data_IF_471383901031
#
_entry.id   IF_471383901031
#
_cell.length_a   1.000
_cell.length_b   1.000
_cell.length_c   1.000
_cell.angle_alpha   90.00
_cell.angle_beta   90.00
_cell.angle_gamma   90.00
#
_symmetry.space_group_name_H-M   'P 1'
#
loop_
_entity.id
_entity.type
_entity.pdbx_description
1 polymer ?
#
# COMPACT_ATOMS: atom_id res chain seq x y z
N UNK A 1 -64.86 78.60 29.30
CA UNK A 1 -64.82 77.57 28.80
C UNK A 1 -63.11 76.87 28.59
N UNK A 2 -62.07 77.84 28.74
CA UNK A 2 -61.03 77.94 28.42
C UNK A 2 -59.70 77.04 29.33
N UNK A 3 -60.15 76.16 30.88
CA UNK A 3 -59.13 75.14 31.10
C UNK A 3 -59.76 74.12 31.04
N UNK A 4 -61.09 73.67 30.65
CA UNK A 4 -61.41 72.32 30.21
C UNK A 4 -60.63 71.74 28.67
N UNK A 5 -61.12 72.47 27.81
CA UNK A 5 -60.48 72.22 26.46
C UNK A 5 -58.33 71.82 27.31
N UNK A 6 -57.42 72.95 28.15
CA UNK A 6 -56.55 72.28 28.29
C UNK A 6 -55.88 70.96 28.56
N UNK A 7 -57.21 69.98 30.26
CA UNK A 7 -57.33 69.26 30.85
C UNK A 7 -57.62 68.14 29.66
N UNK A 8 -58.43 68.37 28.56
CA UNK A 8 -58.41 67.00 27.36
C UNK A 8 -57.52 67.05 26.71
N UNK A 9 -56.22 67.89 26.61
CA UNK A 9 -55.38 67.97 25.55
C UNK A 9 -54.43 66.76 26.27
N UNK A 10 -53.98 67.14 27.33
CA UNK A 10 -52.87 66.52 28.46
C UNK A 10 -53.60 64.78 28.46
N UNK A 11 -54.92 64.70 28.81
CA UNK A 11 -55.03 63.45 28.95
C UNK A 11 -54.77 62.38 27.50
N UNK A 12 -55.58 63.17 26.24
CA UNK A 12 -55.45 62.49 25.42
C UNK A 12 -54.03 62.44 25.45
N UNK A 13 -52.94 63.11 25.25
CA UNK A 13 -51.29 62.89 24.91
C UNK A 13 -50.83 62.13 26.48
N UNK A 14 -51.60 61.98 27.14
CA UNK A 14 -50.64 60.64 28.22
C UNK A 14 -51.31 59.68 27.93
N UNK A 15 -52.84 59.45 27.58
CA UNK A 15 -53.27 58.29 26.96
C UNK A 15 -52.61 57.44 25.83
N UNK A 16 -52.21 58.76 24.57
CA UNK A 16 -51.48 58.25 23.53
C UNK A 16 -50.44 57.90 23.64
N UNK A 17 -49.45 58.84 24.68
CA UNK A 17 -47.93 57.83 25.22
C UNK A 17 -48.59 56.83 25.64
N UNK A 18 -49.51 56.13 26.35
CA UNK A 18 -49.36 55.21 27.26
C UNK A 18 -49.58 53.74 26.00
N UNK A 19 -50.50 54.03 24.97
CA UNK A 19 -50.56 53.39 24.09
C UNK A 19 -49.48 53.04 23.53
N UNK A 20 -48.57 53.93 22.85
CA UNK A 20 -47.38 53.88 22.28
C UNK A 20 -46.49 52.53 23.07
N UNK A 21 -46.89 52.62 24.50
CA UNK A 21 -45.99 51.83 25.42
C UNK A 21 -46.19 50.49 25.64
N UNK A 22 -47.84 50.30 25.27
CA UNK A 22 -48.14 49.33 25.41
C UNK A 22 -48.14 48.28 23.83
N UNK A 23 -47.58 48.84 23.21
CA UNK A 23 -47.43 47.94 21.55
C UNK A 23 -46.16 47.03 22.38
N UNK A 24 -46.65 45.96 22.15
CA UNK A 24 -45.80 44.72 22.23
C UNK A 24 -44.20 45.27 21.64
N UNK A 25 -42.66 45.26 22.24
CA UNK A 25 -41.89 45.42 21.20
C UNK A 25 -42.15 44.24 20.37
N UNK A 26 -41.87 43.61 19.24
CA UNK A 26 -41.65 42.92 18.51
C UNK A 26 -40.12 42.76 18.48
N UNK A 27 -39.98 42.53 19.54
CA UNK A 27 -38.13 42.46 19.67
C UNK A 27 -38.33 40.74 18.41
N UNK A 28 -37.55 41.01 17.72
CA UNK A 28 -37.33 39.87 16.32
C UNK A 28 -36.79 39.33 17.46
N UNK A 29 -37.32 38.09 17.94
CA UNK A 29 -36.50 37.03 18.68
C UNK A 29 -35.57 36.57 17.45
N UNK A 30 -34.09 36.79 17.71
CA UNK A 30 -32.98 36.61 16.66
C UNK A 30 -33.43 35.05 16.54
N UNK A 31 -34.05 34.20 15.81
CA UNK A 31 -34.18 32.95 15.88
C UNK A 31 -32.75 32.32 15.99
N UNK A 32 -32.42 31.83 16.92
CA UNK A 32 -31.01 31.03 17.40
C UNK A 32 -31.21 30.16 16.22
N UNK A 33 -29.65 30.70 15.77
CA UNK A 33 -29.08 29.59 14.13
C UNK A 33 -28.70 28.05 14.67
N UNK A 34 -29.43 27.32 13.81
CA UNK A 34 -29.37 25.60 14.37
C UNK A 34 -27.87 25.65 14.67
N UNK A 35 -27.42 25.00 15.12
CA UNK A 35 -26.22 24.33 15.53
C UNK A 35 -25.21 23.46 13.95
N UNK A 36 -26.17 23.06 13.15
CA UNK A 36 -25.52 22.67 11.59
C UNK A 36 -25.76 23.92 10.42
N UNK A 37 -26.50 25.12 11.09
CA UNK A 37 -25.81 26.13 10.59
C UNK A 37 -24.63 26.65 10.72
N UNK A 38 -24.58 26.70 11.93
CA UNK A 38 -23.41 27.29 12.97
C UNK A 38 -21.89 26.55 12.58
N UNK A 39 -22.23 25.48 12.06
CA UNK A 39 -21.52 23.95 11.86
C UNK A 39 -21.03 24.37 10.06
N UNK A 40 -22.23 24.87 9.41
CA UNK A 40 -21.43 24.95 7.89
C UNK A 40 -20.84 26.51 7.60
N UNK A 41 -21.23 27.20 8.63
CA UNK A 41 -20.97 28.39 8.64
C UNK A 41 -18.92 28.46 8.62
N UNK A 42 -19.31 27.56 9.63
CA UNK A 42 -17.66 26.94 9.91
C UNK A 42 -16.62 26.41 9.15
N UNK A 43 -17.50 25.33 8.38
CA UNK A 43 -16.78 24.84 7.32
C UNK A 43 -16.65 25.80 5.84
N UNK A 44 -17.86 26.77 5.76
CA UNK A 44 -17.50 27.70 4.77
C UNK A 44 -15.50 28.61 4.62
N UNK A 45 -16.03 29.03 6.25
CA UNK A 45 -15.09 30.18 6.29
C UNK A 45 -13.56 29.27 6.01
N UNK A 46 -13.06 27.89 6.28
CA UNK A 46 -12.62 27.15 5.92
C UNK A 46 -11.96 27.19 4.28
N UNK A 47 -13.27 27.07 3.11
CA UNK A 47 -13.31 26.82 1.87
C UNK A 47 -13.14 27.85 1.18
N UNK A 48 -12.95 29.35 2.18
CA UNK A 48 -12.48 30.75 1.78
C UNK A 48 -11.11 30.57 1.19
N UNK A 49 -10.43 29.62 1.56
CA UNK A 49 -8.53 29.70 1.36
C UNK A 49 -8.43 29.88 0.08
N UNK A 50 -7.50 30.73 0.06
CA UNK A 50 -6.85 30.99 -1.14
C UNK A 50 -6.29 29.67 -2.33
N UNK A 51 -5.97 28.36 -1.13
CA UNK A 51 -5.38 27.23 -1.73
C UNK A 51 -6.93 26.71 -2.81
N UNK A 52 -8.02 27.14 -2.32
CA UNK A 52 -9.56 26.40 -2.61
C UNK A 52 -10.17 27.04 -3.76
N UNK A 53 -9.71 27.97 -3.98
CA UNK A 53 -10.22 29.03 -5.07
C UNK A 53 -11.04 28.25 -6.26
N UNK A 54 -10.02 27.31 -6.48
CA UNK A 54 -10.71 26.74 -8.25
C UNK A 54 -11.72 25.85 -7.65
N UNK A 55 -12.41 25.56 -6.33
CA UNK A 55 -13.52 24.91 -6.19
C UNK A 55 -13.66 23.52 -6.54
N UNK A 56 -12.49 22.91 -6.86
CA UNK A 56 -12.55 21.31 -7.10
C UNK A 56 -12.20 20.42 -6.48
N UNK A 57 -13.27 20.36 -5.38
CA UNK A 57 -13.50 19.21 -4.13
C UNK A 57 -14.80 18.77 -3.88
N UNK A 58 -15.13 18.12 -3.42
CA UNK A 58 -16.53 17.28 -2.84
C UNK A 58 -16.74 17.09 -1.27
N UNK A 59 -17.23 17.51 -0.77
CA UNK A 59 -17.73 17.43 0.45
C UNK A 59 -18.54 16.71 1.15
N UNK A 60 -18.91 15.62 1.79
CA UNK A 60 -20.08 14.75 2.64
C UNK A 60 -19.90 14.76 3.92
N UNK A 61 -20.17 15.64 5.21
CA UNK A 61 -20.23 15.73 6.19
C UNK A 61 -21.80 14.40 6.48
N UNK A 62 -21.31 13.48 7.21
CA UNK A 62 -22.72 12.71 7.44
C UNK A 62 -22.46 11.94 8.75
N UNK A 63 -23.80 12.32 10.06
CA UNK A 63 -24.09 11.58 11.11
C UNK A 63 -24.35 10.15 10.91
N UNK A 64 -23.36 9.53 11.28
CA UNK A 64 -24.16 7.97 11.48
C UNK A 64 -25.30 7.44 12.46
N UNK A 65 -24.68 8.47 13.56
CA UNK A 65 -26.04 8.20 14.88
C UNK A 65 -27.10 8.99 14.69
N UNK A 66 -27.38 10.26 14.06
CA UNK A 66 -28.34 10.88 12.88
C UNK A 66 -29.12 10.16 12.05
N UNK A 67 -28.34 9.80 11.68
CA UNK A 67 -28.36 9.22 9.57
C UNK A 67 -28.57 10.45 8.93
N UNK A 68 -28.23 11.41 9.03
CA UNK A 68 -28.39 12.70 8.30
C UNK A 68 -27.44 13.27 7.60
N UNK A 69 -27.02 13.51 6.76
CA UNK A 69 -25.98 14.63 6.15
C UNK A 69 -26.17 15.96 6.55
N UNK A 70 -24.53 16.34 7.46
CA UNK A 70 -24.62 17.58 8.20
C UNK A 70 -24.65 19.11 7.01
N UNK A 71 -23.18 18.25 6.10
CA UNK A 71 -22.99 19.11 5.32
C UNK A 71 -22.53 18.74 4.25
N UNK A 72 -23.11 19.34 2.95
CA UNK A 72 -22.73 18.51 1.81
C UNK A 72 -22.08 19.93 0.62
N UNK A 73 -21.81 19.85 -0.52
CA UNK A 73 -20.52 20.75 -1.57
C UNK A 73 -19.59 19.85 -2.37
N UNK A 74 -20.58 20.03 -3.60
CA UNK A 74 -20.45 18.79 -4.99
C UNK A 74 -20.34 17.63 -4.58
N UNK A 75 -20.74 16.90 -3.46
CA UNK A 75 -20.54 15.76 -3.09
C UNK A 75 -20.99 14.61 -4.15
N UNK A 76 -21.56 14.69 -5.03
CA UNK A 76 -22.03 13.68 -6.06
C UNK A 76 -21.33 14.53 -7.42
N UNK A 77 -20.38 15.10 -7.90
CA UNK A 77 -19.30 14.67 -8.93
C UNK A 77 -18.24 13.91 -8.47
N UNK A 78 -17.99 13.59 -9.39
CA UNK A 78 -16.24 12.25 -9.82
C UNK A 78 -15.30 12.96 -9.75
N UNK A 79 -14.38 12.63 -8.53
CA UNK A 79 -13.34 12.96 -8.94
C UNK A 79 -12.36 11.63 -8.75
N UNK A 80 -10.99 12.16 -8.66
CA UNK A 80 -10.09 10.93 -8.58
C UNK A 80 -9.59 10.62 -7.03
N UNK A 81 -9.82 9.31 -7.06
CA UNK A 81 -10.30 9.23 -5.05
C UNK A 81 -8.68 8.80 -4.32
N UNK A 82 -8.00 9.26 -5.52
CA UNK A 82 -6.79 8.64 -4.90
C UNK A 82 -6.79 7.42 -4.11
N UNK A 83 -5.59 7.43 -2.67
CA UNK A 83 -5.90 5.82 -2.00
C UNK A 83 -7.24 6.32 -1.68
N UNK A 84 -7.68 6.87 -1.41
CA UNK A 84 -9.41 6.57 -0.70
C UNK A 84 -10.08 5.77 -1.48
N UNK A 85 -9.64 5.62 -2.58
CA UNK A 85 -10.08 3.90 -3.33
C UNK A 85 -9.99 2.59 -2.77
N UNK A 86 -8.69 2.86 -1.62
CA UNK A 86 -8.50 1.52 -0.68
C UNK A 86 -9.56 0.79 0.24
N UNK A 87 -10.27 1.94 0.51
CA UNK A 87 -11.70 1.58 1.90
C UNK A 87 -12.07 0.76 1.09
N UNK A 88 -12.86 0.90 -0.68
CA UNK A 88 -13.85 -0.04 -1.09
C UNK A 88 -13.05 -1.21 -1.42
N UNK A 89 -11.62 -1.71 -1.72
CA UNK A 89 -11.02 -3.06 -1.38
C UNK A 89 -10.96 -3.31 -0.38
N UNK A 90 -10.86 -2.65 1.08
CA UNK A 90 -10.72 -2.97 2.18
C UNK A 90 -12.01 -3.72 2.47
N UNK A 91 -13.15 -2.94 2.51
CA UNK A 91 -14.40 -3.45 2.35
C UNK A 91 -15.19 -4.85 2.19
N UNK A 92 -14.82 -4.71 0.65
CA UNK A 92 -15.12 -5.59 -0.20
C UNK A 92 -14.10 -7.08 0.14
N UNK A 93 -12.95 -6.48 0.84
CA UNK A 93 -11.91 -7.99 1.28
C UNK A 93 -12.76 -8.32 2.59
N UNK A 94 -12.85 -8.02 3.61
CA UNK A 94 -13.95 -8.08 4.87
C UNK A 94 -14.72 -9.06 4.17
N UNK A 95 -15.81 -8.20 3.45
CA UNK A 95 -16.97 -8.81 3.04
C UNK A 95 -17.14 -10.02 2.31
N UNK A 96 -15.82 -10.60 1.51
CA UNK A 96 -15.71 -11.24 1.06
C UNK A 96 -14.90 -13.19 1.49
N UNK A 97 -13.50 -12.57 1.96
CA UNK A 97 -12.75 -13.34 2.22
C UNK A 97 -13.06 -13.62 4.30
N UNK A 98 -13.46 -12.42 4.95
CA UNK A 98 -13.16 -12.31 6.45
C UNK A 98 -12.41 -12.12 6.81
N UNK A 99 -12.03 -11.20 8.03
CA UNK A 99 -11.02 -11.02 8.86
C UNK A 99 -9.49 -12.01 8.80
N UNK A 100 -10.42 -13.21 9.10
CA UNK A 100 -9.89 -14.18 9.83
C UNK A 100 -9.18 -15.13 8.41
N UNK A 101 -9.25 -14.46 7.24
CA UNK A 101 -8.86 -15.37 5.99
C UNK A 101 -7.15 -14.92 5.79
N UNK A 102 -6.55 -16.19 5.41
CA UNK A 102 -5.02 -16.27 5.37
C UNK A 102 -4.17 -16.88 3.99
N UNK A 103 -3.24 -15.90 3.77
CA UNK A 103 -3.24 -16.36 2.14
C UNK A 103 -1.96 -17.27 2.17
N UNK A 104 -1.97 -18.31 1.54
CA UNK A 104 -1.25 -20.08 1.36
C UNK A 104 0.13 -19.74 0.60
N UNK A 105 1.02 -19.80 0.90
CA UNK A 105 2.36 -19.89 0.09
C UNK A 105 2.63 -21.57 0.16
N UNK A 106 2.83 -22.42 -1.20
CA UNK A 106 2.99 -23.73 -1.07
C UNK A 106 4.66 -24.47 -1.20
N UNK A 107 4.98 -25.11 -0.86
CA UNK A 107 6.01 -26.27 -1.64
C UNK A 107 5.84 -27.41 -1.70
N UNK A 108 5.92 -27.76 -3.30
CA UNK A 108 6.23 -29.24 -3.87
C UNK A 108 7.04 -30.17 -4.30
N UNK A 109 6.98 -31.25 -4.72
CA UNK A 109 8.08 -31.88 -4.84
C UNK A 109 7.48 -33.05 -5.95
N UNK A 110 7.98 -33.02 -6.72
CA UNK A 110 8.03 -33.77 -7.96
C UNK A 110 8.34 -35.81 -7.28
N UNK A 111 8.99 -35.58 -6.54
CA UNK A 111 9.41 -37.30 -6.23
C UNK A 111 9.59 -37.00 -4.76
N UNK A 112 9.31 -38.72 -4.52
CA UNK A 112 9.72 -38.71 -2.86
C UNK A 112 11.30 -38.22 -2.53
N UNK A 113 11.95 -37.85 -1.28
CA UNK A 113 12.86 -37.82 -0.39
C UNK A 113 13.29 -39.11 -0.40
N UNK A 114 14.38 -39.53 -1.19
CA UNK A 114 15.40 -40.47 -0.80
C UNK A 114 16.50 -40.29 -0.04
N UNK A 115 16.68 -40.50 1.05
CA UNK A 115 17.36 -40.78 1.96
C UNK A 115 17.75 -38.86 2.30
N UNK A 116 18.89 -38.08 1.79
CA UNK A 116 18.82 -37.30 2.14
C UNK A 116 18.34 -35.89 0.64
N UNK A 117 18.06 -36.88 -0.22
CA UNK A 117 17.98 -35.87 -1.46
C UNK A 117 16.70 -36.21 -2.11
N UNK A 118 16.72 -35.06 -2.60
CA UNK A 118 15.31 -35.11 -3.51
C UNK A 118 15.94 -35.03 -5.07
N UNK A 119 15.83 -35.92 -5.90
CA UNK A 119 16.08 -36.39 -6.88
C UNK A 119 15.15 -35.13 -8.41
N UNK A 120 13.98 -35.15 -7.85
CA UNK A 120 12.99 -34.67 -8.76
C UNK A 120 13.05 -32.69 -8.40
N UNK A 121 12.53 -31.89 -8.81
CA UNK A 121 11.74 -30.79 -8.65
C UNK A 121 11.39 -30.29 -7.14
N UNK A 122 11.70 -28.71 -6.99
CA UNK A 122 11.16 -27.92 -5.90
C UNK A 122 9.96 -27.30 -6.77
N UNK A 123 8.83 -26.89 -6.18
CA UNK A 123 8.18 -26.11 -6.31
C UNK A 123 7.69 -25.04 -5.55
N UNK A 124 7.84 -23.64 -5.72
CA UNK A 124 7.22 -22.77 -4.48
C UNK A 124 6.02 -22.30 -5.20
N UNK A 125 5.15 -22.60 -4.97
CA UNK A 125 3.76 -22.04 -5.40
C UNK A 125 2.99 -20.76 -4.25
N UNK A 126 2.90 -19.68 -4.81
CA UNK A 126 2.11 -18.40 -4.44
C UNK A 126 0.47 -18.58 -4.85
N UNK A 127 -0.07 -18.01 -3.85
CA UNK A 127 -1.14 -17.72 -3.90
C UNK A 127 -1.76 -16.43 -3.68
N UNK A 128 -1.26 -14.90 -3.73
CA UNK A 128 -1.30 -13.78 -3.59
C UNK A 128 -1.18 -12.98 -2.39
N UNK A 129 -0.32 -14.21 -1.44
CA UNK A 129 0.14 -13.81 -0.06
C UNK A 129 0.86 -11.86 -0.24
N UNK A 130 0.14 -11.09 0.28
CA UNK A 130 0.91 -9.64 0.35
C UNK A 130 2.12 -9.25 1.19
N UNK A 131 2.21 -10.57 2.21
CA UNK A 131 3.21 -10.52 3.14
C UNK A 131 4.01 -11.61 3.62
N UNK A 132 4.32 -12.38 2.34
CA UNK A 132 5.40 -13.23 2.12
C UNK A 132 7.36 -12.33 2.32
N UNK A 133 7.22 -12.08 3.77
CA UNK A 133 8.48 -11.23 3.84
C UNK A 133 9.79 -12.18 4.58
N UNK A 134 10.90 -11.84 4.62
CA UNK A 134 12.27 -12.51 5.10
C UNK A 134 11.65 -13.88 6.04
N UNK A 135 10.86 -12.80 7.11
CA UNK A 135 10.59 -13.78 8.23
C UNK A 135 9.96 -15.27 7.89
N UNK A 136 8.54 -15.18 7.24
CA UNK A 136 7.97 -16.21 6.68
C UNK A 136 8.62 -16.92 5.74
N UNK A 137 9.40 -16.13 4.73
CA UNK A 137 10.43 -17.38 4.23
C UNK A 137 11.21 -17.95 4.77
N UNK A 138 11.85 -17.19 6.03
CA UNK A 138 12.35 -18.20 6.65
C UNK A 138 12.50 -19.73 7.60
N UNK A 139 10.31 -18.87 7.87
CA UNK A 139 9.52 -19.96 8.67
C UNK A 139 9.40 -21.36 7.65
N UNK A 140 8.84 -20.73 5.95
CA UNK A 140 8.81 -21.88 5.07
C UNK A 140 9.78 -23.00 4.72
N UNK A 141 11.38 -21.67 4.89
CA UNK A 141 12.40 -22.63 4.80
C UNK A 141 12.45 -23.84 5.83
N UNK A 142 12.55 -23.05 7.18
CA UNK A 142 12.55 -24.12 8.16
C UNK A 142 12.75 -25.21 8.23
N UNK A 143 10.80 -25.32 7.80
CA UNK A 143 10.36 -26.20 7.72
C UNK A 143 10.54 -27.72 7.42
N UNK A 144 11.48 -27.09 6.03
CA UNK A 144 12.20 -28.21 5.18
C UNK A 144 13.52 -28.86 6.24
N UNK A 145 13.89 -28.30 6.86
CA UNK A 145 14.85 -28.52 7.74
C UNK A 145 14.60 -29.55 8.56
N UNK A 146 13.27 -29.50 9.12
CA UNK A 146 12.56 -30.82 9.15
C UNK A 146 12.00 -32.05 8.91
N UNK A 147 12.58 -32.43 7.36
CA UNK A 147 12.48 -33.02 6.52
C UNK A 147 14.23 -33.74 6.49
N UNK A 148 14.81 -34.96 6.31
CA UNK A 148 15.94 -35.39 6.03
C UNK A 148 16.59 -34.87 4.78
N UNK A 149 15.82 -33.93 3.89
CA UNK A 149 16.61 -33.44 3.12
C UNK A 149 17.46 -32.27 3.12
N UNK A 150 18.72 -32.58 2.41
CA UNK A 150 20.00 -31.67 2.35
C UNK A 150 20.41 -31.21 1.00
N UNK A 151 19.47 -31.92 -0.26
CA UNK A 151 20.03 -31.53 -1.69
C UNK A 151 19.13 -32.16 -2.17
N UNK A 152 18.41 -31.07 -3.77
CA UNK A 152 17.43 -30.71 -4.56
C UNK A 152 18.48 -30.76 -5.79
N UNK A 153 18.47 -31.96 -6.43
CA UNK A 153 19.01 -32.35 -7.95
C UNK A 153 18.44 -31.51 -9.13
N UNK A 154 17.13 -31.48 -8.90
CA UNK A 154 15.79 -30.89 -9.79
C UNK A 154 16.01 -29.27 -10.23
N UNK A 155 15.38 -28.52 -10.50
CA UNK A 155 15.30 -27.43 -10.85
C UNK A 155 14.43 -26.96 -9.51
N UNK A 156 14.16 -25.25 -9.36
CA UNK A 156 13.21 -24.75 -8.62
C UNK A 156 11.98 -23.94 -9.19
N UNK A 157 10.79 -24.65 -9.52
CA UNK A 157 9.35 -23.92 -10.18
C UNK A 157 8.73 -23.20 -9.49
N UNK A 158 8.60 -21.56 -9.87
CA UNK A 158 8.23 -20.64 -9.66
C UNK A 158 6.52 -20.53 -10.02
N UNK A 159 5.56 -20.87 -9.33
CA UNK A 159 4.28 -21.19 -9.57
C UNK A 159 3.43 -19.81 -9.42
N UNK A 160 3.17 -19.28 -10.41
CA UNK A 160 1.77 -17.75 -10.16
C UNK A 160 1.13 -17.74 -10.83
N UNK A 161 0.66 -19.24 -10.90
CA UNK A 161 -0.73 -19.35 -12.04
C UNK A 161 -2.04 -19.30 -11.36
N UNK A 162 -1.92 -18.46 -10.18
CA UNK A 162 -3.25 -17.95 -9.38
C UNK A 162 -3.92 -17.01 -9.75
N UNK A 163 -2.83 -15.59 -10.11
CA UNK A 163 -3.30 -14.73 -10.72
C UNK A 163 -3.16 -14.90 -12.13
N UNK A 164 -3.67 -13.87 -12.86
CA UNK A 164 -2.99 -13.59 -14.49
C UNK A 164 -1.34 -13.07 -14.45
N UNK A 165 -0.81 -12.92 -15.81
CA UNK A 165 0.35 -12.61 -16.18
C UNK A 165 0.36 -10.89 -16.17
N UNK A 166 -0.34 -10.10 -16.00
CA UNK A 166 -0.81 -8.72 -15.88
C UNK A 166 -0.10 -8.53 -14.83
N UNK A 167 1.28 -8.01 -14.82
CA UNK A 167 1.82 -7.08 -13.48
C UNK A 167 2.17 -6.14 -13.26
N UNK A 168 1.08 -5.20 -13.81
CA UNK A 168 0.37 -4.09 -13.15
C UNK A 168 -0.78 -3.66 -13.88
N UNK A 169 -2.00 -3.18 -13.44
CA UNK A 169 -2.97 -2.46 -14.03
C UNK A 169 -2.69 -1.62 -15.21
N UNK A 170 -3.62 -1.41 -16.07
CA UNK A 170 -3.62 -1.24 -17.40
C UNK A 170 -3.10 0.75 -17.30
N UNK A 171 -3.97 0.79 -16.25
CA UNK A 171 -4.14 2.46 -16.31
C UNK A 171 -3.04 3.37 -15.01
N UNK A 172 -2.22 2.68 -14.57
CA UNK A 172 -0.88 3.29 -14.49
C UNK A 172 -0.26 3.74 -15.45
N UNK A 173 0.43 4.59 -14.89
CA UNK A 173 1.12 5.33 -15.96
C UNK A 173 2.67 4.99 -16.96
N UNK A 174 2.00 4.61 -18.45
CA UNK A 174 2.74 3.82 -19.05
C UNK A 174 4.72 4.11 -19.02
N UNK A 175 4.97 5.24 -18.57
CA UNK A 175 6.76 5.49 -17.86
C UNK A 175 6.51 4.81 -16.42
N UNK A 176 6.99 3.80 -16.39
CA UNK A 176 7.58 3.67 -14.58
C UNK A 176 8.54 3.55 -14.28
N UNK A 177 8.52 4.88 -12.65
CA UNK A 177 8.98 4.96 -12.07
C UNK A 177 10.30 2.97 -11.19
N UNK A 178 11.02 3.29 -10.88
CA UNK A 178 11.84 2.49 -9.85
C UNK A 178 10.95 2.67 -8.22
N UNK A 179 10.14 3.34 -7.82
CA UNK A 179 9.97 3.49 -6.57
C UNK A 179 8.42 2.22 -6.35
N UNK A 180 8.87 1.53 -5.45
CA UNK A 180 8.08 0.90 -4.43
C UNK A 180 6.66 0.68 -4.78
N UNK A 181 5.74 1.95 -4.56
CA UNK A 181 4.90 2.07 -4.95
C UNK A 181 3.88 1.74 -6.14
N UNK A 182 5.23 1.70 -7.25
CA UNK A 182 4.93 1.03 -8.24
C UNK A 182 5.46 -0.76 -8.80
N UNK A 183 5.53 -1.33 -7.47
CA UNK A 183 5.92 -2.42 -7.78
C UNK A 183 4.76 -3.51 -8.40
N UNK A 184 5.73 -4.23 -9.35
CA UNK A 184 4.81 -5.68 -10.17
C UNK A 184 3.91 -6.15 -9.08
N UNK A 185 2.68 -6.84 -9.90
CA UNK A 185 1.54 -7.66 -9.28
C UNK A 185 2.27 -8.81 -9.58
N UNK A 186 2.25 -10.17 -8.47
CA UNK A 186 2.51 -11.29 -8.93
C UNK A 186 2.14 -12.31 -7.88
N UNK A 187 0.99 -13.53 -7.83
CA UNK A 187 0.65 -14.30 -7.23
C UNK A 187 1.77 -14.64 -6.50
N UNK A 188 2.97 -14.86 -6.73
CA UNK A 188 4.60 -15.28 -6.01
C UNK A 188 5.07 -13.80 -5.96
N UNK A 189 4.64 -13.29 -4.40
CA UNK A 189 5.51 -12.26 -4.24
C UNK A 189 6.41 -12.16 -2.97
N UNK A 190 7.90 -11.39 -3.01
CA UNK A 190 8.59 -11.44 -1.99
C UNK A 190 8.75 -10.38 -1.66
N UNK A 191 8.92 -9.80 0.00
CA UNK A 191 9.17 -8.24 0.20
C UNK A 191 8.53 -7.69 -0.91
N UNK A 192 7.22 -7.62 -0.85
CA UNK A 192 6.19 -6.44 -1.73
C UNK A 192 6.96 -6.63 -3.21
N UNK A 193 7.66 -7.30 -3.79
CA UNK A 193 8.41 -7.18 -5.05
C UNK A 193 9.61 -6.12 -5.11
N UNK A 194 9.83 -5.69 -3.95
CA UNK A 194 11.29 -4.33 -3.86
C UNK A 194 12.43 -5.45 -3.64
N UNK A 195 13.46 -4.69 -3.13
CA UNK A 195 14.64 -4.80 -3.05
C UNK A 195 14.77 -3.21 -2.07
N UNK A 196 15.94 -3.87 -1.09
CA UNK A 196 16.36 -2.41 0.17
C UNK A 196 17.77 -2.75 -0.63
N UNK A 197 17.62 -1.14 -0.86
CA UNK A 197 19.52 -0.91 -0.72
C UNK A 197 19.98 0.48 0.04
N UNK A 198 20.71 0.08 0.54
CA UNK A 198 21.53 0.43 1.75
C UNK A 198 22.94 1.48 0.85
N UNK A 199 23.20 2.82 1.28
CA UNK A 199 24.57 3.47 0.67
C UNK A 199 25.01 4.03 1.94
N UNK A 200 25.98 3.53 2.62
CA UNK A 200 27.07 4.12 3.59
C UNK A 200 28.32 4.99 2.53
N UNK A 201 28.43 6.53 2.97
CA UNK A 201 29.79 7.06 2.87
C UNK A 201 31.23 6.03 2.89
N UNK A 202 31.74 6.31 2.08
CA UNK A 202 32.89 5.45 1.86
C UNK A 202 34.13 6.30 3.06
N UNK A 203 35.18 6.01 3.47
CA UNK A 203 35.93 6.76 4.26
C UNK A 203 36.23 8.06 4.22
N UNK A 204 36.91 8.35 3.34
CA UNK A 204 37.48 9.54 2.65
C UNK A 204 36.98 10.16 1.53
N UNK A 205 37.34 11.73 1.61
CA UNK A 205 36.62 11.75 0.43
C UNK A 205 37.07 11.43 -0.71
N UNK A 206 36.85 10.89 -2.05
CA UNK A 206 36.95 10.63 -3.23
C UNK A 206 36.29 9.00 -3.34
N UNK A 207 36.47 8.32 -2.16
CA UNK A 207 36.22 6.82 -1.94
C UNK A 207 34.87 6.49 -2.55
N UNK A 208 34.37 5.59 -3.39
CA UNK A 208 32.87 5.15 -3.21
C UNK A 208 32.60 4.81 -2.35
N UNK A 209 30.86 5.23 -2.23
CA UNK A 209 30.32 4.13 -0.97
C UNK A 209 30.32 2.86 -1.29
N UNK A 210 30.21 2.25 -0.09
CA UNK A 210 29.66 1.01 0.34
C UNK A 210 27.99 1.00 -0.18
N UNK A 211 27.63 0.45 -1.29
CA UNK A 211 26.45 -0.17 -1.03
C UNK A 211 26.09 -1.32 -0.87
N UNK A 212 25.09 -2.04 -0.05
CA UNK A 212 24.94 -2.80 0.00
C UNK A 212 23.15 -3.37 -0.34
N UNK A 213 22.55 -4.42 -0.98
CA UNK A 213 21.14 -4.78 -1.66
C UNK A 213 20.72 -5.80 -0.20
N UNK A 214 19.79 -5.70 0.02
CA UNK A 214 18.96 -6.51 0.71
C UNK A 214 17.57 -7.38 -0.06
N UNK A 215 17.35 -8.64 -0.29
CA UNK A 215 18.19 -9.52 -0.78
C UNK A 215 19.60 -9.50 -1.01
N UNK A 216 21.01 -9.88 -0.89
CA UNK A 216 21.97 -10.03 -1.56
C UNK A 216 21.98 -11.77 -2.39
N UNK A 217 21.12 -11.41 -3.72
CA UNK A 217 21.05 -12.67 -4.67
C UNK A 217 21.27 -12.14 -5.83
N UNK A 218 22.29 -13.44 -6.87
CA UNK A 218 22.48 -13.12 -7.90
C UNK A 218 21.92 -12.35 -8.78
N UNK A 219 20.21 -12.60 -8.88
CA UNK A 219 19.48 -11.58 -9.87
C UNK A 219 19.31 -10.30 -9.48
N UNK A 220 19.88 -9.83 -8.48
CA UNK A 220 20.14 -8.01 -7.90
C UNK A 220 22.12 -7.74 -8.35
N UNK A 221 22.05 -6.88 -9.15
CA UNK A 221 23.65 -6.49 -8.98
C UNK A 221 23.55 -4.92 -8.98
N UNK A 222 24.86 -5.09 -8.70
CA UNK A 222 25.34 -3.50 -8.08
C UNK A 222 26.24 -2.73 -9.15
N UNK A 223 25.71 -1.64 -9.87
CA UNK A 223 26.53 -0.75 -10.87
C UNK A 223 27.16 0.50 -9.44
N UNK A 224 27.71 0.29 -8.98
CA UNK A 224 28.22 2.02 -7.96
C UNK A 224 29.23 2.65 -8.79
N UNK A 225 28.56 3.96 -9.53
CA UNK A 225 28.93 5.09 -10.02
C UNK A 225 29.36 6.07 -8.75
N UNK A 226 28.94 6.21 -7.80
CA UNK A 226 28.78 7.09 -6.99
C UNK A 226 30.20 7.49 -5.88
N UNK A 227 30.42 8.89 -5.70
CA UNK A 227 30.85 8.94 -4.97
C UNK A 227 31.13 9.79 -3.42
N UNK A 228 32.11 9.56 -2.54
CA UNK A 228 31.85 9.88 -1.29
C UNK A 228 32.59 11.19 -1.23
N UNK A 229 32.14 12.52 -0.39
CA UNK A 229 32.82 13.83 -0.99
C UNK A 229 33.32 14.87 0.29
N UNK A 230 33.80 15.47 0.97
CA UNK A 230 34.14 15.77 2.18
C UNK A 230 32.36 16.59 2.81
N UNK A 231 31.87 17.78 1.98
CA UNK A 231 31.08 18.05 2.46
C UNK A 231 30.33 19.03 1.48
N UNK A 232 29.18 18.85 1.06
CA UNK A 232 28.22 19.11 0.06
C UNK A 232 27.06 19.64 -0.13
N UNK A 233 26.17 21.38 -0.14
CA UNK A 233 25.12 21.44 0.39
C UNK A 233 24.23 20.84 -0.85
N UNK A 234 24.94 20.08 -1.53
CA UNK A 234 24.03 19.32 -2.52
C UNK A 234 24.33 17.86 -2.57
N UNK A 235 24.10 17.19 -1.62
CA UNK A 235 24.50 15.80 -1.56
C UNK A 235 23.03 15.21 -1.84
N UNK A 236 23.54 14.33 -3.20
CA UNK A 236 22.41 13.67 -4.04
C UNK A 236 22.98 12.60 -4.15
N UNK A 237 22.41 11.13 -4.60
CA UNK A 237 22.47 10.35 -4.81
C UNK A 237 21.23 10.12 -5.89
N UNK A 238 21.85 8.90 -6.66
CA UNK A 238 20.39 8.40 -7.84
C UNK A 238 20.71 7.38 -7.86
N UNK A 239 19.60 6.94 -7.09
CA UNK A 239 19.43 5.26 -6.82
C UNK A 239 18.43 4.63 -7.80
N UNK A 240 18.88 3.92 -9.13
CA UNK A 240 17.82 3.41 -9.77
C UNK A 240 17.90 1.97 -10.18
N UNK A 241 16.95 0.87 -10.70
CA UNK A 241 16.66 -0.08 -11.33
C UNK A 241 16.80 -0.15 -12.90
N UNK A 242 17.71 -0.97 -13.45
CA UNK A 242 17.43 -1.09 -14.63
C UNK A 242 17.10 -2.85 -14.78
N UNK A 243 16.52 -2.98 -15.64
CA UNK A 243 16.35 -4.24 -16.32
C UNK A 243 17.51 -4.85 -17.37
N UNK A 244 17.80 -5.97 -16.97
CA UNK A 244 18.88 -6.36 -17.75
C UNK A 244 17.68 -7.61 -19.04
N UNK A 245 16.79 -7.99 -18.44
CA UNK A 245 16.41 -9.33 -19.03
C UNK A 245 16.50 -10.13 -17.66
N UNK A 246 18.33 -10.62 -17.66
CA UNK A 246 18.24 -11.94 -16.61
C UNK A 246 18.33 -11.65 -15.52
N UNK A 247 18.95 -10.49 -15.06
CA UNK A 247 18.63 -10.01 -13.63
C UNK A 247 18.76 -7.81 -13.48
N UNK A 248 17.98 -7.40 -12.07
CA UNK A 248 17.53 -6.11 -12.38
C UNK A 248 19.15 -5.91 -11.85
N UNK A 249 19.58 -4.53 -12.46
CA UNK A 249 20.80 -3.34 -12.44
C UNK A 249 20.30 -2.78 -11.48
N UNK A 250 21.50 -2.48 -10.19
CA UNK A 250 20.77 -1.33 -9.14
C UNK A 250 22.12 -0.50 -9.61
N UNK A 251 21.61 1.02 -10.27
CA UNK A 251 22.65 1.49 -10.39
C UNK A 251 22.56 3.14 -8.86
N UNK A 252 23.99 3.17 -8.74
CA UNK A 252 24.02 4.44 -7.52
C UNK A 252 24.83 5.17 -8.22
N UNK A 253 24.35 6.67 -8.08
CA UNK A 253 25.41 7.88 -8.74
C UNK A 253 25.33 9.02 -7.89
N UNK A 254 25.96 10.08 -8.38
CA UNK A 254 25.72 11.16 -7.84
C UNK A 254 27.04 10.53 -6.28
N UNK A 255 26.76 11.87 -5.37
CA UNK A 255 27.63 11.98 -3.92
C UNK A 255 27.06 11.97 -3.36
N UNK A 256 27.33 11.70 -1.76
CA UNK A 256 27.49 11.13 -1.10
C UNK A 256 28.44 11.83 -0.01
N UNK A 257 27.63 13.05 1.21
CA UNK A 257 29.26 13.47 2.47
C UNK A 257 29.60 12.37 2.90
N UNK A 258 30.69 12.44 3.56
CA UNK A 258 31.99 11.72 4.15
C UNK A 258 31.09 11.38 5.61
N UNK A 259 30.50 12.42 6.21
CA UNK A 259 29.44 12.49 7.26
C UNK A 259 27.77 12.70 7.80
N UNK A 260 27.80 12.06 6.20
CA UNK A 260 26.13 11.33 6.32
C UNK A 260 25.56 10.35 7.13
N UNK A 261 24.83 10.10 7.54
CA UNK A 261 24.38 9.13 7.83
C UNK A 261 24.06 7.62 6.86
N UNK A 262 23.92 6.62 6.59
CA UNK A 262 23.11 5.37 5.90
C UNK A 262 22.10 5.70 5.17
N UNK A 263 22.32 6.34 3.46
CA UNK A 263 20.71 5.88 3.29
C UNK A 263 19.96 5.07 2.16
N UNK A 264 18.91 4.61 2.65
CA UNK A 264 18.16 3.72 2.49
C UNK A 264 17.00 3.67 1.09
N UNK A 265 16.95 3.26 0.41
CA UNK A 265 16.06 3.05 -0.83
C UNK A 265 15.57 2.03 -1.16
N UNK A 266 14.47 2.07 -1.52
CA UNK A 266 13.52 0.78 -1.60
C UNK A 266 13.04 0.99 -3.32
N UNK A 267 13.35 -0.05 -3.97
CA UNK A 267 13.09 -0.54 -5.31
C UNK A 267 12.54 -1.48 -5.83
N UNK A 268 11.43 -1.38 -6.62
CA UNK A 268 10.49 -2.49 -7.30
C UNK A 268 11.62 -3.47 -8.09
N UNK A 269 11.49 -4.63 -7.89
CA UNK A 269 11.77 -5.44 -9.28
C UNK A 269 11.36 -5.73 -10.51
N UNK A 270 11.38 -6.42 -11.48
CA UNK A 270 10.91 -6.65 -12.81
C UNK A 270 9.95 -8.37 -13.02
N UNK A 271 10.76 -9.35 -12.09
CA UNK A 271 10.08 -10.30 -12.21
C UNK A 271 9.91 -11.11 -11.14
N UNK A 272 8.58 -10.81 -10.20
CA UNK A 272 7.79 -11.25 -9.25
C UNK A 272 8.36 -12.76 -8.95
N UNK A 273 7.87 -13.90 -9.45
CA UNK A 273 7.67 -14.69 -9.34
C UNK A 273 9.54 -15.60 -9.43
N UNK A 274 10.16 -14.92 -10.32
CA UNK A 274 11.49 -15.39 -10.50
C UNK A 274 12.22 -14.84 -9.48
N UNK A 275 12.33 -13.61 -9.01
CA UNK A 275 12.90 -13.29 -8.00
C UNK A 275 12.52 -13.73 -6.82
N UNK A 276 11.00 -14.14 -6.21
CA UNK A 276 10.93 -15.14 -5.24
C UNK A 276 11.53 -16.10 -5.25
N UNK A 277 11.62 -16.70 -6.16
CA UNK A 277 12.26 -18.62 -6.03
C UNK A 277 13.86 -17.96 -6.45
N UNK A 278 14.21 -16.77 -6.33
CA UNK A 278 16.14 -17.01 -5.95
C UNK A 278 15.97 -16.29 -4.89
N UNK A 279 15.57 -15.49 -4.26
CA UNK A 279 15.37 -15.44 -2.58
C UNK A 279 15.36 -16.98 -2.17
N UNK A 280 14.16 -17.72 -2.45
CA UNK A 280 13.87 -19.13 -2.01
C UNK A 280 14.90 -20.08 -2.23
N UNK A 281 15.47 -19.97 -3.30
CA UNK A 281 16.98 -20.46 -3.43
C UNK A 281 18.31 -20.11 -2.62
N UNK A 282 18.28 -19.16 -2.36
CA UNK A 282 19.45 -18.65 -1.62
C UNK A 282 19.19 -18.82 0.11
N UNK A 283 17.56 -18.53 0.35
CA UNK A 283 17.66 -19.48 1.69
C UNK A 283 17.77 -20.82 2.04
N UNK A 284 17.44 -21.71 1.12
CA UNK A 284 17.39 -23.03 1.09
C UNK A 284 19.44 -23.64 1.26
N UNK A 285 19.99 -22.50 0.50
CA UNK A 285 21.34 -22.74 0.40
C UNK A 285 22.06 -21.92 1.90
N UNK A 286 21.53 -20.86 2.70
CA UNK A 286 21.80 -20.41 4.23
C UNK A 286 20.59 -21.43 5.05
N UNK A 287 20.06 -22.23 4.85
CA UNK A 287 19.70 -23.51 5.50
C UNK A 287 20.36 -24.74 5.43
N UNK A 288 21.25 -24.71 4.39
CA UNK A 288 22.28 -25.94 4.19
C UNK A 288 21.70 -26.72 3.36
N UNK A 289 20.56 -26.62 2.39
CA UNK A 289 20.20 -27.47 1.28
C UNK A 289 20.32 -26.81 0.35
N UNK A 290 21.38 -27.60 -0.64
CA UNK A 290 21.82 -27.90 -1.64
C UNK A 290 20.89 -28.12 -2.80
N UNK A 291 20.78 -26.77 -4.00
CA UNK A 291 20.05 -27.17 -5.01
C UNK A 291 20.79 -26.85 -6.16
N UNK A 292 20.98 -28.03 -6.91
CA UNK A 292 21.72 -27.84 -8.14
C UNK A 292 20.97 -27.30 -9.32
N UNK A 293 19.79 -27.77 -9.52
CA UNK A 293 19.05 -27.44 -10.58
C UNK A 293 19.05 -25.58 -11.25
N UNK A 294 18.26 -25.03 -11.74
CA UNK A 294 17.91 -24.05 -12.51
C UNK A 294 16.69 -23.61 -11.51
N UNK A 295 16.41 -22.40 -11.50
CA UNK A 295 15.26 -21.40 -11.22
C UNK A 295 14.45 -20.87 -12.27
N UNK A 296 13.19 -21.75 -12.66
CA UNK A 296 12.26 -21.34 -13.50
C UNK A 296 11.24 -21.15 -13.21
N UNK A 297 10.17 -20.16 -14.03
CA UNK A 297 8.80 -19.81 -13.75
C UNK A 297 8.21 -21.34 -14.61
N UNK A 298 6.54 -21.65 -13.80
CA UNK A 298 5.96 -22.49 -14.72
C UNK A 298 5.13 -23.01 -13.34
N UNK A 299 4.22 -23.72 -13.42
CA UNK A 299 2.65 -24.49 -12.94
C UNK A 299 3.84 -25.62 -12.04
N UNK A 300 3.10 -25.76 -10.68
CA UNK A 300 3.78 -27.14 -9.92
C UNK A 300 3.59 -28.18 -10.68
N UNK A 301 4.21 -29.12 -11.35
CA UNK A 301 3.94 -30.48 -12.09
C UNK A 301 2.74 -30.99 -11.59
N UNK A 302 1.73 -31.56 -12.49
CA UNK A 302 1.03 -32.59 -12.25
C UNK A 302 2.20 -34.07 -11.80
N UNK A 303 0.72 -34.49 -10.36
CA UNK A 303 1.44 -35.81 -9.37
C UNK A 303 2.38 -35.35 -8.31
N UNK A 304 3.08 -34.02 -8.35
CA UNK A 304 3.54 -33.01 -7.24
C UNK A 304 2.87 -33.27 -5.83
N UNK A 305 3.62 -33.65 -4.87
CA UNK A 305 2.86 -33.60 -3.70
C UNK A 305 3.40 -32.51 -2.63
N UNK A 306 2.53 -32.16 -2.18
CA UNK A 306 2.96 -30.91 -1.01
C UNK A 306 3.78 -31.30 -0.12
N UNK A 307 5.03 -30.53 0.29
CA UNK A 307 6.14 -31.02 0.95
C UNK A 307 5.44 -29.89 2.52
N UNK A 308 5.03 -29.22 2.47
CA UNK A 308 4.52 -27.95 3.47
C UNK A 308 4.33 -26.47 3.04
N UNK A 309 3.36 -26.06 3.98
CA UNK A 309 2.89 -24.85 3.25
C UNK A 309 3.21 -23.59 4.46
N UNK A 310 3.41 -22.08 4.27
CA UNK A 310 2.88 -21.08 5.32
C UNK A 310 1.64 -20.51 4.89
N UNK A 311 1.16 -20.24 6.25
CA UNK A 311 -0.30 -19.32 6.13
C UNK A 311 0.34 -18.11 6.62
N UNK A 312 -0.20 -17.02 6.04
CA UNK A 312 -0.34 -15.42 6.31
C UNK A 312 -0.53 -14.92 7.30
N UNK A 313 -0.10 -14.37 8.18
CA UNK A 313 -1.02 -13.34 9.14
C UNK A 313 -2.37 -12.93 9.07
N UNK A 314 -3.20 -13.11 9.51
CA UNK A 314 -4.44 -13.17 9.46
C UNK A 314 -5.08 -11.66 8.61
N UNK A 315 -5.93 -11.68 7.65
CA UNK A 315 -6.43 -10.03 6.78
C UNK A 315 -6.93 -9.05 7.35
N UNK A 316 -7.21 -9.11 8.79
CA UNK A 316 -7.42 -8.07 9.52
C UNK A 316 -6.06 -7.49 9.88
N UNK A 317 -4.84 -7.61 10.03
CA UNK A 317 -3.59 -7.23 10.27
C UNK A 317 -2.82 -7.11 8.98
N UNK A 318 -3.36 -7.35 7.88
CA UNK A 318 -2.75 -7.35 6.36
C UNK A 318 -3.52 -5.54 6.18
N UNK A 319 -4.82 -5.62 6.37
CA UNK A 319 -5.87 -4.22 6.22
C UNK A 319 -5.09 -3.66 6.68
N UNK A 320 -4.68 -3.55 8.26
CA UNK A 320 -4.45 -2.80 9.44
C UNK A 320 -2.77 -2.26 8.65
N UNK A 321 -1.82 -2.74 7.80
CA UNK A 321 -0.65 -2.60 7.20
C UNK A 321 -0.79 -1.45 5.71
N UNK A 322 -1.77 -2.25 5.10
CA UNK A 322 -2.32 -1.78 3.94
C UNK A 322 -2.93 0.10 4.08
N UNK A 323 -3.86 -0.23 5.21
CA UNK A 323 -4.50 1.48 5.17
C UNK A 323 -3.96 2.18 5.89
N UNK A 324 -3.19 2.18 6.76
CA UNK A 324 -2.06 2.48 7.66
C UNK A 324 -0.64 3.31 6.91
N UNK A 325 -0.43 2.52 5.96
CA UNK A 325 0.98 3.15 5.31
C UNK A 325 0.10 3.14 3.37
N UNK A 326 -0.74 3.03 3.31
CA UNK A 326 -1.10 3.55 1.93
C UNK A 326 -0.84 2.68 0.79
N UNK A 327 -0.42 1.51 0.90
CA UNK A 327 -0.04 0.06 0.28
C UNK A 327 -0.93 -0.07 -0.88
N UNK A 328 -0.03 0.38 -1.87
CA UNK A 328 -0.69 -0.30 -3.43
C UNK A 328 -0.43 -1.09 -3.91
N UNK A 329 0.37 -2.01 -3.99
CA UNK A 329 0.69 -3.28 -3.88
C UNK A 329 -0.38 -4.48 -3.03
N UNK A 330 0.10 -4.24 -1.42
CA UNK A 330 -1.26 -5.22 -1.05
C UNK A 330 -2.77 -4.99 -1.70
N UNK A 331 -3.32 -3.59 -1.89
CA UNK A 331 -4.77 -3.42 -2.25
C UNK A 331 -5.31 -4.39 -3.39
N UNK A 332 -3.76 -4.36 -4.30
CA UNK A 332 -3.99 -4.89 -5.75
C UNK A 332 -3.94 -6.50 -5.48
N UNK A 333 -2.82 -6.83 -4.79
CA UNK A 333 -3.20 -8.46 -4.41
C UNK A 333 -4.42 -8.75 -3.69
N UNK A 334 -4.78 -8.26 -3.11
CA UNK A 334 -6.00 -8.52 -2.31
C UNK A 334 -7.44 -8.59 -3.47
N UNK A 335 -7.11 -7.89 -3.92
CA UNK A 335 -8.29 -7.33 -5.17
C UNK A 335 -8.04 -8.17 -6.10
N UNK A 336 -7.16 -8.78 -6.55
CA UNK A 336 -6.92 -10.33 -7.61
C UNK A 336 -7.56 -11.25 -6.54
N UNK A 337 -6.94 -11.89 -5.33
CA UNK A 337 -7.29 -12.30 -4.49
C UNK A 337 -8.66 -12.82 -4.32
N UNK A 338 -9.71 -11.63 -4.12
CA UNK A 338 -11.04 -11.54 -4.60
C UNK A 338 -11.29 -12.23 -5.42
N UNK A 339 -10.77 -12.01 -6.63
CA UNK A 339 -10.93 -12.58 -7.88
C UNK A 339 -11.34 -13.94 -8.27
N UNK A 340 -9.40 -14.53 -7.49
CA UNK A 340 -9.65 -15.82 -7.84
C UNK A 340 -10.66 -16.41 -6.84
N UNK A 341 -10.87 -16.29 -5.67
CA UNK A 341 -11.78 -17.18 -4.61
C UNK A 341 -12.78 -16.75 -5.31
N UNK A 342 -13.29 -15.82 -5.56
CA UNK A 342 -14.63 -15.74 -5.49
C UNK A 342 -15.22 -15.79 -6.89
N UNK A 343 -14.45 -15.58 -7.92
CA UNK A 343 -14.48 -16.22 -9.08
C UNK A 343 -14.17 -16.76 -10.46
N UNK A 344 -13.20 -17.47 -9.33
CA UNK A 344 -12.39 -18.72 -10.41
C UNK A 344 -11.20 -17.60 -10.69
N UNK A 345 -10.10 -19.09 -11.05
CA UNK A 345 -8.72 -18.77 -11.50
C UNK A 345 -9.00 -18.40 -13.10
N UNK A 346 -7.78 -17.49 -13.64
CA UNK A 346 -7.06 -17.05 -12.78
C UNK A 346 -7.69 -15.20 -11.97
N UNK A 347 -6.51 -14.72 -10.80
CA UNK A 347 -7.28 -13.87 -10.39
C UNK A 347 -6.34 -12.42 -10.82
N UNK A 348 -8.00 -11.83 -11.58
CA UNK A 348 -7.52 -10.61 -12.25
C UNK A 348 -7.84 -9.09 -11.60
N UNK A 349 -7.32 -8.12 -11.87
CA UNK A 349 -7.74 -7.24 -11.40
C UNK A 349 -9.30 -6.67 -11.85
N UNK A 350 -9.59 -7.09 -13.01
CA UNK A 350 -11.23 -7.55 -13.67
C UNK A 350 -12.35 -7.76 -12.94
N UNK A 351 -11.50 -9.34 -12.67
CA UNK A 351 -13.08 -10.04 -11.84
C UNK A 351 -12.90 -9.76 -10.16
N UNK A 352 -11.45 -9.02 -9.84
CA UNK A 352 -11.57 -9.07 -7.95
C UNK A 352 -12.47 -7.47 -8.03
#
# INVERSE_FOLDING_TARGET
MTKMLFNMKIIFTIAFIAVIWLLPEKGNAQKTESPEAVFSKAVEAVLVNSCLRKQNFGIKIHSLERNKTLYSIHSDRLFSPASNVKLLTTAMALKRLGPDYRFKTGLYATMPIDGKTLRGDISIKGFGDPNLVSEQMWLLVNELKNLPLRKVRGDIIADESFFDDNLRIKTWKKKWGVEAYNAPLGALSFNFNTVTVYVTPGEKPGDRPVVVVDPDIEFIRVDNRARTVSTSKRSRLIVNRVDRGNHNEITVSGVISVNHLRETYYLNVTQPAYYAAMVFKEYLRQAGIEVTGKVRVGSVPEGAYELSSHASTPLSLILRGLNKFSNNFVAEQILKTIGAEVYGLPGTTLNG
#
